data_IF_197486579062
#
_entry.id   IF_197486579062
#
_cell.length_a   1.000
_cell.length_b   1.000
_cell.length_c   1.000
_cell.angle_alpha   90.00
_cell.angle_beta   90.00
_cell.angle_gamma   90.00
#
_symmetry.space_group_name_H-M   'P 1'
#
loop_
_entity.id
_entity.type
_entity.pdbx_description
1 polymer ?
#
# COMPACT_ATOMS: atom_id res chain seq x y z
N UNK A 1 -12.04 2.61 33.89
CA UNK A 1 -12.47 3.75 32.48
C UNK A 1 -13.99 3.78 32.08
N UNK A 2 -15.29 3.26 32.47
CA UNK A 2 -16.47 3.25 32.41
C UNK A 2 -17.17 4.60 33.52
N UNK A 3 -16.77 4.16 34.44
CA UNK A 3 -17.41 5.12 36.01
C UNK A 3 -17.20 6.73 35.81
N UNK A 4 -16.46 6.88 35.22
CA UNK A 4 -15.72 8.88 35.03
C UNK A 4 -16.53 9.08 34.16
N UNK A 5 -17.17 8.61 32.67
CA UNK A 5 -18.00 9.24 32.17
C UNK A 5 -19.45 9.26 32.51
N UNK A 6 -19.60 8.89 33.26
CA UNK A 6 -21.36 8.68 34.10
C UNK A 6 -21.48 9.70 35.27
N UNK A 7 -20.18 10.07 35.32
CA UNK A 7 -20.35 10.92 36.34
C UNK A 7 -20.05 12.46 35.81
N UNK A 8 -19.39 12.24 34.89
CA UNK A 8 -19.09 13.68 33.79
C UNK A 8 -20.90 14.40 33.58
N UNK A 9 -21.56 12.81 32.83
CA UNK A 9 -22.87 13.48 32.68
C UNK A 9 -23.77 13.77 33.80
N UNK A 10 -23.72 13.17 35.09
CA UNK A 10 -24.76 13.47 36.12
C UNK A 10 -24.50 14.35 36.58
N UNK A 11 -23.24 15.17 36.92
CA UNK A 11 -22.70 16.29 37.02
C UNK A 11 -23.06 17.37 35.95
N UNK A 12 -22.93 17.44 34.81
CA UNK A 12 -23.61 18.59 33.44
C UNK A 12 -25.00 18.65 34.20
N UNK A 13 -25.90 17.38 33.72
CA UNK A 13 -27.30 17.37 34.06
C UNK A 13 -27.69 17.97 35.48
N UNK A 14 -27.10 17.49 36.67
CA UNK A 14 -27.25 18.37 38.16
C UNK A 14 -27.08 20.04 37.85
N UNK A 15 -26.21 20.54 37.11
CA UNK A 15 -25.95 21.86 37.43
C UNK A 15 -26.58 23.13 36.42
N UNK A 16 -26.96 22.52 35.23
CA UNK A 16 -27.65 23.04 33.99
C UNK A 16 -29.27 22.65 33.92
N UNK A 17 -29.63 22.00 35.02
CA UNK A 17 -31.25 21.66 34.70
C UNK A 17 -31.89 21.85 36.50
N UNK A 18 -31.93 22.97 36.98
CA UNK A 18 -32.06 22.68 38.17
C UNK A 18 -33.57 22.56 38.86
N UNK A 19 -34.53 22.23 38.16
CA UNK A 19 -35.64 22.36 38.39
C UNK A 19 -36.22 21.00 38.56
N UNK A 20 -35.95 19.67 37.67
CA UNK A 20 -36.31 18.47 38.12
C UNK A 20 -35.95 17.47 38.87
N UNK A 21 -34.61 17.71 39.63
CA UNK A 21 -34.15 17.04 40.97
C UNK A 21 -35.09 17.61 42.33
N UNK A 22 -35.79 19.01 42.02
CA UNK A 22 -36.35 18.72 43.66
C UNK A 22 -38.02 18.54 43.84
N UNK A 23 -38.62 17.63 42.67
CA UNK A 23 -39.62 16.93 42.66
C UNK A 23 -39.86 15.41 43.21
N UNK A 24 -38.41 15.40 43.62
CA UNK A 24 -37.95 13.89 44.17
C UNK A 24 -37.65 13.69 45.62
N UNK A 25 -37.13 14.85 46.17
CA UNK A 25 -36.35 14.58 47.44
C UNK A 25 -37.06 15.24 48.69
N UNK A 26 -38.46 15.37 48.52
CA UNK A 26 -39.18 15.59 50.43
C UNK A 26 -40.36 14.47 49.69
N UNK A 27 -40.12 13.12 50.49
CA UNK A 27 -41.22 12.13 50.54
C UNK A 27 -40.99 12.08 52.49
N UNK A 28 -41.64 13.27 52.51
CA UNK A 28 -41.83 13.39 54.29
C UNK A 28 -42.87 11.81 54.84
N UNK A 29 -42.83 10.77 54.67
CA UNK A 29 -43.65 10.22 55.49
C UNK A 29 -44.34 10.48 56.08
N UNK A 30 -45.61 11.04 56.26
CA UNK A 30 -46.41 10.76 57.38
C UNK A 30 -47.75 11.87 57.00
N UNK A 31 -48.63 10.57 56.65
CA UNK A 31 -50.29 11.33 56.52
C UNK A 31 -51.02 9.59 56.57
N UNK A 32 -51.65 9.82 57.42
CA UNK A 32 -52.42 7.96 57.76
C UNK A 32 -53.09 8.14 56.57
N UNK A 33 -53.04 6.88 55.97
CA UNK A 33 -53.41 6.03 54.56
C UNK A 33 -55.01 5.52 54.95
N UNK A 34 -55.88 6.14 55.20
CA UNK A 34 -57.69 5.54 55.31
C UNK A 34 -58.03 6.04 54.11
N UNK A 35 -57.81 6.15 53.63
CA UNK A 35 -57.70 6.62 51.85
C UNK A 35 -57.57 5.74 51.11
N UNK A 36 -56.26 4.63 51.18
CA UNK A 36 -55.57 3.80 50.19
C UNK A 36 -56.41 2.59 50.21
N UNK A 37 -57.42 2.32 51.65
CA UNK A 37 -57.71 0.99 51.69
C UNK A 37 -59.19 1.47 51.37
N UNK A 38 -59.84 2.56 51.12
CA UNK A 38 -61.12 2.80 50.62
C UNK A 38 -61.48 2.22 49.50
N UNK A 39 -62.62 1.05 48.90
CA UNK A 39 -63.04 0.67 47.86
C UNK A 39 -64.00 1.75 47.25
N UNK A 40 -64.17 3.33 47.14
CA UNK A 40 -64.91 4.02 46.88
C UNK A 40 -64.12 5.14 46.41
N UNK A 41 -64.30 6.35 45.62
CA UNK A 41 -63.81 7.12 45.83
C UNK A 41 -64.10 8.13 46.80
N UNK A 42 -62.26 8.80 47.46
CA UNK A 42 -63.06 9.67 48.61
C UNK A 42 -62.15 11.03 48.07
N UNK A 43 -62.93 11.91 49.00
CA UNK A 43 -62.93 13.64 48.79
C UNK A 43 -62.42 14.06 50.07
N UNK A 44 -61.57 15.09 49.97
CA UNK A 44 -61.09 15.95 50.95
C UNK A 44 -61.52 17.76 51.11
N UNK A 45 -61.60 18.14 52.14
CA UNK A 45 -61.92 19.17 51.97
C UNK A 45 -60.76 20.32 52.64
N UNK A 46 -59.28 19.22 52.63
CA UNK A 46 -58.04 19.65 52.90
C UNK A 46 -56.86 19.26 51.65
N UNK A 47 -56.32 20.77 51.71
CA UNK A 47 -55.37 20.74 50.24
C UNK A 47 -54.16 19.69 50.66
N UNK A 48 -53.74 19.62 51.62
CA UNK A 48 -52.28 19.08 52.01
C UNK A 48 -52.00 17.43 51.71
N UNK A 49 -52.95 16.82 51.26
CA UNK A 49 -53.02 15.37 50.82
C UNK A 49 -53.49 14.87 49.47
N UNK A 50 -54.11 16.07 48.45
CA UNK A 50 -54.45 16.06 47.24
C UNK A 50 -53.15 15.93 46.39
N UNK A 51 -53.22 15.17 45.30
CA UNK A 51 -52.01 14.64 44.44
C UNK A 51 -51.04 13.77 44.52
N UNK A 52 -50.99 13.49 45.96
CA UNK A 52 -49.63 12.96 46.38
C UNK A 52 -49.91 11.03 46.21
N UNK A 53 -51.29 10.46 45.19
CA UNK A 53 -51.42 8.69 45.22
C UNK A 53 -52.09 8.61 46.27
N UNK A 54 -52.83 9.33 46.96
CA UNK A 54 -53.72 8.82 48.30
C UNK A 54 -54.77 8.29 48.12
N UNK A 55 -55.36 8.11 46.94
CA UNK A 55 -56.40 7.99 46.56
C UNK A 55 -57.69 8.88 46.83
N UNK A 56 -56.87 9.84 47.10
CA UNK A 56 -58.00 11.13 46.88
C UNK A 56 -58.03 11.57 45.79
N UNK A 57 -59.36 11.72 45.13
CA UNK A 57 -59.83 11.96 43.97
C UNK A 57 -59.95 13.75 44.15
N UNK A 58 -60.18 14.34 44.99
CA UNK A 58 -60.28 15.89 44.94
C UNK A 58 -61.08 16.18 45.85
N UNK A 59 -61.39 17.84 45.77
CA UNK A 59 -62.27 18.74 46.86
C UNK A 59 -62.42 20.25 46.63
N UNK A 60 -63.40 20.71 47.30
CA UNK A 60 -63.76 21.85 47.76
C UNK A 60 -62.70 22.51 47.99
N UNK A 61 -61.68 22.78 47.98
CA UNK A 61 -60.51 23.28 48.86
C UNK A 61 -60.46 24.61 49.12
N UNK A 62 -59.27 25.61 49.90
CA UNK A 62 -58.73 26.86 49.97
C UNK A 62 -56.70 26.37 49.96
N UNK A 63 -56.57 26.57 48.52
CA UNK A 63 -55.09 26.31 48.72
C UNK A 63 -54.31 27.19 49.57
N UNK A 64 -53.29 26.87 50.31
CA UNK A 64 -52.04 27.35 50.79
C UNK A 64 -51.77 28.38 50.20
N UNK A 65 -51.41 28.75 48.98
CA UNK A 65 -50.70 29.74 47.71
C UNK A 65 -52.35 30.97 48.16
N UNK A 66 -53.50 30.77 47.80
CA UNK A 66 -54.28 31.51 47.64
C UNK A 66 -54.60 32.35 49.68
N UNK A 67 -54.36 31.22 50.13
CA UNK A 67 -54.36 31.78 51.58
C UNK A 67 -53.16 33.00 52.03
N UNK A 68 -51.79 32.64 51.18
CA UNK A 68 -50.78 33.55 51.49
C UNK A 68 -50.95 35.06 50.22
N UNK A 69 -51.64 34.91 49.24
CA UNK A 69 -52.16 35.65 48.52
C UNK A 69 -52.66 36.87 48.93
N UNK A 70 -54.01 36.36 49.40
CA UNK A 70 -54.72 37.27 50.06
C UNK A 70 -54.53 37.75 51.25
N UNK A 71 -53.26 36.86 51.81
CA UNK A 71 -52.85 37.62 53.21
C UNK A 71 -52.28 38.74 52.93
N UNK A 72 -50.78 38.51 51.33
CA UNK A 72 -50.28 39.43 51.53
C UNK A 72 -50.91 40.82 51.05
N UNK A 73 -51.81 40.54 49.85
CA UNK A 73 -52.63 41.58 49.54
C UNK A 73 -52.84 42.47 50.88
N UNK A 74 -53.36 41.85 51.74
CA UNK A 74 -54.10 42.40 53.23
C UNK A 74 -53.01 43.81 53.57
N UNK A 75 -51.84 42.68 53.83
CA UNK A 75 -50.85 43.37 54.50
C UNK A 75 -50.25 44.88 53.38
N UNK A 76 -50.01 44.59 52.48
CA UNK A 76 -49.99 45.91 51.66
C UNK A 76 -50.95 46.47 51.80
N UNK A 77 -52.04 46.82 51.79
CA UNK A 77 -52.99 47.77 51.58
C UNK A 77 -53.03 48.15 52.89
N UNK A 78 -53.18 47.49 54.44
CA UNK A 78 -52.45 48.18 55.51
C UNK A 78 -51.17 48.94 56.03
N UNK A 79 -50.09 48.26 55.10
CA UNK A 79 -48.94 49.27 54.84
C UNK A 79 -49.71 50.83 54.02
N UNK A 80 -50.47 50.72 52.79
CA UNK A 80 -50.78 51.69 52.18
C UNK A 80 -51.55 52.45 53.34
N UNK A 81 -51.82 52.23 53.98
CA UNK A 81 -52.91 53.24 55.19
C UNK A 81 -53.99 52.73 55.60
N UNK A 82 -54.41 51.77 55.01
CA UNK A 82 -55.37 51.26 55.44
C UNK A 82 -55.77 50.53 57.30
N UNK A 83 -57.15 51.24 57.90
CA UNK A 83 -57.08 51.11 58.77
C UNK A 83 -57.32 49.44 59.35
N UNK A 84 -56.92 48.33 60.37
CA UNK A 84 -57.19 47.13 60.54
C UNK A 84 -59.13 47.58 60.75
N UNK A 85 -59.55 48.35 61.42
CA UNK A 85 -60.72 48.44 61.41
C UNK A 85 -61.96 48.52 60.09
N UNK A 86 -61.41 48.59 58.75
CA UNK A 86 -61.80 48.32 57.40
C UNK A 86 -61.95 47.02 57.33
N UNK A 87 -61.20 46.08 57.46
CA UNK A 87 -61.29 44.51 57.17
C UNK A 87 -62.34 43.87 58.37
N UNK A 88 -63.23 43.24 57.76
CA UNK A 88 -64.25 42.18 58.40
C UNK A 88 -63.01 41.31 59.13
N UNK A 89 -63.49 40.95 60.17
CA UNK A 89 -62.56 40.06 61.17
C UNK A 89 -62.43 38.95 60.64
N UNK A 90 -63.50 38.52 59.98
CA UNK A 90 -63.25 36.93 59.82
C UNK A 90 -63.54 37.09 58.00
N UNK A 91 -62.94 36.48 57.42
CA UNK A 91 -62.74 36.55 55.81
C UNK A 91 -62.73 34.81 55.03
N UNK A 92 -63.59 34.67 54.44
CA UNK A 92 -63.93 33.29 53.79
C UNK A 92 -62.64 33.62 52.64
N UNK A 93 -61.83 32.67 53.11
CA UNK A 93 -60.79 32.65 51.67
C UNK A 93 -61.34 31.95 50.30
N UNK A 94 -61.22 32.38 49.55
CA UNK A 94 -61.75 31.66 47.80
C UNK A 94 -61.29 29.95 48.03
N UNK A 95 -62.24 29.20 47.89
CA UNK A 95 -62.05 28.29 47.96
C UNK A 95 -62.23 27.34 46.18
N UNK A 96 -61.36 26.77 46.02
CA UNK A 96 -61.56 25.76 44.36
C UNK A 96 -62.21 24.46 44.48
N UNK A 97 -62.36 24.13 43.38
CA UNK A 97 -62.69 22.53 43.01
C UNK A 97 -61.35 22.15 42.86
N UNK A 98 -60.67 21.26 43.16
CA UNK A 98 -59.22 20.82 43.17
C UNK A 98 -59.74 19.11 42.79
N UNK A 99 -59.44 18.68 41.73
CA UNK A 99 -59.22 17.46 41.55
C UNK A 99 -57.40 16.61 41.35
N UNK A 100 -56.90 15.53 40.96
CA UNK A 100 -56.22 14.50 41.00
C UNK A 100 -56.60 13.98 39.88
N UNK A 101 -55.87 14.64 38.82
CA UNK A 101 -56.31 13.53 37.42
C UNK A 101 -55.79 12.41 37.31
N UNK A 102 -54.92 11.92 37.92
CA UNK A 102 -55.00 10.15 38.21
C UNK A 102 -56.06 9.31 38.70
N UNK A 103 -56.32 10.08 39.71
CA UNK A 103 -57.14 9.46 40.41
C UNK A 103 -58.91 9.45 39.81
N UNK A 104 -58.98 10.82 39.29
CA UNK A 104 -60.24 10.57 38.52
C UNK A 104 -60.35 9.37 37.14
N UNK A 105 -59.10 9.15 36.97
CA UNK A 105 -58.64 8.22 35.68
C UNK A 105 -59.18 7.12 36.47
N UNK A 106 -58.28 6.84 37.64
CA UNK A 106 -58.60 5.10 37.91
C UNK A 106 -59.95 5.22 38.30
N UNK A 107 -60.49 6.00 38.82
CA UNK A 107 -61.74 5.59 39.31
C UNK A 107 -63.07 6.01 38.35
N UNK A 108 -62.37 6.05 37.05
CA UNK A 108 -62.96 6.59 35.55
C UNK A 108 -64.39 7.37 36.04
N UNK A 109 -63.89 8.22 36.28
CA UNK A 109 -64.90 9.39 36.43
C UNK A 109 -64.95 9.93 34.66
N UNK A 110 -65.91 10.41 34.80
CA UNK A 110 -65.88 11.34 33.64
C UNK A 110 -66.01 13.27 33.75
N UNK A 111 -64.75 13.37 33.41
CA UNK A 111 -63.89 14.71 33.05
C UNK A 111 -65.16 15.87 32.68
N UNK A 112 -66.16 15.72 32.24
CA UNK A 112 -67.75 16.35 31.78
C UNK A 112 -68.58 16.67 33.07
N UNK A 113 -68.42 15.76 34.54
CA UNK A 113 -68.59 16.16 35.40
C UNK A 113 -68.23 16.99 36.36
N UNK A 114 -66.70 17.18 36.12
CA UNK A 114 -66.60 18.02 36.96
C UNK A 114 -66.68 19.92 36.56
N UNK A 115 -67.05 20.52 37.77
CA UNK A 115 -67.01 21.90 37.90
C UNK A 115 -65.97 22.97 36.44
N UNK A 116 -66.32 23.62 35.10
CA UNK A 116 -65.79 23.59 34.51
C UNK A 116 -64.79 24.33 35.21
N UNK A 117 -64.27 25.47 36.28
CA UNK A 117 -63.30 26.34 36.87
C UNK A 117 -62.93 25.19 37.64
N UNK A 118 -62.72 23.58 37.44
CA UNK A 118 -61.91 22.77 38.76
C UNK A 118 -60.42 22.87 37.69
N UNK A 119 -59.60 22.84 39.09
CA UNK A 119 -57.98 22.72 38.95
C UNK A 119 -57.79 21.18 38.97
N UNK A 120 -56.94 20.59 38.00
CA UNK A 120 -56.58 19.52 37.38
C UNK A 120 -55.16 19.30 38.19
N UNK A 121 -55.09 18.67 39.02
CA UNK A 121 -53.28 18.31 39.35
C UNK A 121 -52.94 16.88 38.58
N UNK A 122 -51.52 16.72 38.80
CA UNK A 122 -51.03 15.69 37.99
C UNK A 122 -51.78 15.65 36.68
N UNK A 123 -52.15 16.65 35.89
CA UNK A 123 -52.75 16.57 34.26
C UNK A 123 -51.76 16.43 33.49
N UNK A 124 -51.35 15.17 32.88
CA UNK A 124 -50.34 14.88 32.18
C UNK A 124 -50.03 16.34 31.00
N UNK A 125 -48.77 16.35 30.67
CA UNK A 125 -48.24 17.45 30.00
C UNK A 125 -48.35 16.94 28.40
N UNK A 126 -48.61 15.95 28.30
CA UNK A 126 -49.09 15.57 26.48
C UNK A 126 -50.60 15.98 26.42
N UNK A 127 -51.37 15.56 27.38
CA UNK A 127 -52.59 15.88 27.34
C UNK A 127 -52.59 17.87 27.53
N UNK A 128 -52.00 18.19 28.35
CA UNK A 128 -52.41 19.67 28.42
C UNK A 128 -51.64 20.68 27.29
N UNK A 129 -50.85 19.99 26.84
CA UNK A 129 -50.29 20.75 25.74
C UNK A 129 -49.80 19.51 24.75
N UNK A 130 -50.68 18.76 23.75
CA UNK A 130 -50.48 17.92 22.60
C UNK A 130 -49.87 18.22 21.73
N UNK A 131 -50.02 19.57 20.92
CA UNK A 131 -49.15 20.10 19.82
C UNK A 131 -47.81 20.34 20.39
N UNK A 132 -47.35 20.77 21.62
CA UNK A 132 -46.31 21.38 21.65
C UNK A 132 -45.11 20.06 22.16
N UNK A 133 -45.67 19.03 22.65
CA UNK A 133 -45.43 17.36 22.72
C UNK A 133 -44.92 16.82 21.91
N UNK A 134 -45.95 17.19 20.72
CA UNK A 134 -45.38 16.05 19.69
C UNK A 134 -44.40 17.19 18.89
N UNK A 135 -44.56 18.44 18.46
CA UNK A 135 -43.61 19.11 18.06
C UNK A 135 -42.11 18.52 18.84
N UNK A 136 -42.03 18.50 20.52
CA UNK A 136 -40.77 18.60 21.18
C UNK A 136 -40.37 16.51 20.58
N UNK A 137 -41.31 15.77 20.09
CA UNK A 137 -41.00 14.82 19.80
C UNK A 137 -40.46 14.53 18.84
N UNK A 138 -40.66 15.65 17.94
CA UNK A 138 -40.63 15.65 16.12
C UNK A 138 -38.85 16.08 16.00
N UNK A 139 -39.04 17.23 16.96
CA UNK A 139 -37.84 18.12 17.25
C UNK A 139 -35.96 16.75 17.62
N UNK A 140 -36.71 16.45 18.60
CA UNK A 140 -35.73 15.50 19.29
C UNK A 140 -35.36 14.52 18.58
N UNK A 141 -36.41 13.73 17.59
CA UNK A 141 -35.90 12.66 16.46
C UNK A 141 -34.76 13.41 15.56
N UNK A 142 -35.50 14.02 15.04
CA UNK A 142 -34.87 14.51 13.59
C UNK A 142 -33.81 15.28 13.96
N UNK A 143 -33.03 15.72 15.28
CA UNK A 143 -31.93 15.94 15.94
C UNK A 143 -30.75 14.47 15.98
N UNK A 144 -31.58 13.88 16.37
CA UNK A 144 -31.12 12.55 16.92
C UNK A 144 -30.64 11.56 15.32
N UNK A 145 -31.87 11.86 14.44
CA UNK A 145 -31.60 11.36 13.13
C UNK A 145 -30.73 11.97 12.21
N UNK A 146 -29.85 13.55 12.49
CA UNK A 146 -29.18 14.18 11.78
C UNK A 146 -27.90 13.81 12.71
N UNK A 147 -28.12 13.38 13.69
CA UNK A 147 -26.57 13.07 14.54
C UNK A 147 -25.90 11.91 14.35
N UNK A 148 -26.85 11.14 13.91
CA UNK A 148 -26.49 9.46 13.73
C UNK A 148 -25.94 9.56 12.10
N UNK A 149 -26.69 10.29 11.02
CA UNK A 149 -26.61 10.70 9.94
C UNK A 149 -25.02 10.90 9.60
N UNK A 150 -24.55 11.94 11.03
CA UNK A 150 -23.46 12.65 10.53
C UNK A 150 -22.31 11.81 11.04
N UNK A 151 -22.29 10.55 12.12
CA UNK A 151 -21.70 9.77 12.59
C UNK A 151 -21.75 8.72 11.62
N UNK A 152 -22.10 8.13 10.64
CA UNK A 152 -21.95 7.45 9.42
C UNK A 152 -21.33 7.80 8.41
N UNK A 153 -22.06 8.94 7.78
CA UNK A 153 -21.02 9.63 7.30
C UNK A 153 -19.63 9.63 7.73
N UNK A 154 -18.90 10.12 8.78
CA UNK A 154 -17.95 10.17 8.98
C UNK A 154 -16.97 9.06 9.14
N UNK A 155 -17.60 8.02 9.74
CA UNK A 155 -17.20 6.61 10.18
C UNK A 155 -16.90 5.86 8.68
N UNK A 156 -18.05 6.46 7.42
CA UNK A 156 -17.80 5.41 6.78
C UNK A 156 -16.53 6.33 5.91
N UNK A 157 -16.41 7.44 5.71
CA UNK A 157 -15.35 8.45 5.44
C UNK A 157 -13.98 8.10 5.85
N UNK A 158 -13.65 8.06 6.91
CA UNK A 158 -12.23 7.46 7.87
C UNK A 158 -11.79 5.78 7.68
N UNK A 159 -13.21 4.85 7.35
CA UNK A 159 -12.93 3.65 6.85
C UNK A 159 -12.34 3.49 5.83
N UNK A 160 -13.04 4.51 4.68
CA UNK A 160 -12.60 4.66 3.32
C UNK A 160 -11.28 5.25 3.03
N UNK A 161 -10.51 6.10 4.04
CA UNK A 161 -9.10 6.81 4.03
C UNK A 161 -8.32 5.75 4.69
N UNK A 162 -8.84 4.87 5.27
CA UNK A 162 -8.06 3.67 5.67
C UNK A 162 -7.59 2.83 5.13
N UNK A 163 -8.71 2.74 4.55
CA UNK A 163 -8.62 1.55 3.40
C UNK A 163 -7.69 1.84 1.85
N UNK A 164 -7.46 3.14 1.76
CA UNK A 164 -7.00 3.16 0.50
C UNK A 164 -5.61 3.97 1.16
N UNK A 165 -5.35 3.94 2.23
CA UNK A 165 -3.55 4.24 2.71
C UNK A 165 -3.11 2.96 2.95
N UNK A 166 -4.13 1.29 3.44
CA UNK A 166 -3.61 0.15 3.28
C UNK A 166 -3.30 -0.21 2.20
N UNK A 167 -3.99 0.37 0.72
CA UNK A 167 -3.81 -0.24 -0.55
C UNK A 167 -2.02 0.43 -0.46
N UNK A 168 -2.63 1.73 -0.64
CA UNK A 168 -1.32 2.62 -1.36
C UNK A 168 -0.04 1.52 -0.32
N UNK A 169 0.11 1.42 0.73
CA UNK A 169 1.21 1.36 1.50
C UNK A 169 1.45 -0.45 1.08
N UNK A 170 0.61 -1.13 0.79
CA UNK A 170 0.64 -2.48 0.19
C UNK A 170 1.65 -2.59 -1.15
N UNK A 171 0.90 -1.25 -1.86
CA UNK A 171 1.74 -1.42 -3.48
C UNK A 171 3.01 -0.74 -3.05
N UNK A 172 3.68 -0.20 -2.47
CA UNK A 172 4.74 0.76 -1.89
C UNK A 172 5.92 -0.49 -1.30
N UNK A 173 5.21 -1.52 -0.11
CA UNK A 173 5.53 -2.46 0.12
C UNK A 173 6.31 -3.70 -0.90
N UNK A 174 5.17 -3.58 -1.76
CA UNK A 174 5.29 -4.86 -3.44
C UNK A 174 6.41 -4.53 -4.07
N UNK A 175 6.71 -3.02 -4.26
CA UNK A 175 7.50 -2.50 -5.48
C UNK A 175 8.81 -2.21 -4.48
N UNK A 176 8.78 -2.01 -3.52
CA UNK A 176 10.04 -1.86 -2.52
C UNK A 176 11.08 -3.40 -2.61
N UNK A 177 10.02 -5.13 -2.29
CA UNK A 177 10.48 -5.61 -1.96
C UNK A 177 10.88 -6.67 -3.82
N UNK A 178 10.05 -6.14 -4.54
CA UNK A 178 10.78 -6.23 -5.82
C UNK A 178 12.05 -5.37 -6.55
N UNK A 179 12.06 -4.13 -6.13
CA UNK A 179 13.58 -3.44 -6.18
C UNK A 179 14.72 -3.98 -5.51
N UNK A 180 14.35 -4.62 -3.87
CA UNK A 180 14.93 -5.18 -3.26
C UNK A 180 15.70 -6.42 -3.81
N UNK A 181 14.80 -7.44 -4.74
CA UNK A 181 15.08 -8.81 -4.83
C UNK A 181 15.76 -8.80 -6.25
N UNK A 182 15.42 -7.50 -7.17
CA UNK A 182 16.37 -6.95 -8.17
C UNK A 182 18.21 -6.47 -7.98
N UNK A 183 18.21 -5.63 -6.76
CA UNK A 183 19.10 -5.45 -6.05
C UNK A 183 19.93 -6.35 -5.32
N UNK A 184 19.47 -7.68 -4.83
CA UNK A 184 19.95 -9.00 -4.54
C UNK A 184 20.66 -9.41 -5.79
N UNK A 185 19.69 -10.03 -6.59
CA UNK A 185 20.44 -10.80 -7.58
C UNK A 185 21.15 -10.03 -8.24
N UNK A 186 21.66 -9.03 -8.63
CA UNK A 186 22.57 -7.68 -8.92
C UNK A 186 23.79 -8.01 -8.50
N UNK A 187 23.64 -7.80 -7.12
CA UNK A 187 25.05 -8.50 -6.22
C UNK A 187 25.26 -9.73 -6.02
N UNK A 188 24.29 -10.18 -6.35
CA UNK A 188 25.02 -11.62 -6.53
C UNK A 188 25.34 -12.36 -7.46
N UNK A 189 25.04 -11.54 -8.68
CA UNK A 189 25.62 -11.69 -10.11
C UNK A 189 27.21 -11.15 -10.12
N UNK A 190 27.29 -10.11 -9.85
CA UNK A 190 28.56 -9.31 -9.34
C UNK A 190 29.40 -10.49 -8.73
N UNK A 191 29.09 -10.61 -7.78
CA UNK A 191 30.03 -11.50 -5.98
C UNK A 191 30.39 -12.93 -7.40
N UNK A 192 29.29 -13.72 -8.17
CA UNK A 192 29.76 -14.82 -8.85
C UNK A 192 30.45 -14.71 -10.26
N UNK A 193 30.51 -13.10 -10.99
CA UNK A 193 31.47 -12.92 -11.98
C UNK A 193 32.91 -12.28 -11.23
N UNK A 194 33.09 -11.68 -9.87
CA UNK A 194 34.15 -11.65 -9.43
C UNK A 194 35.21 -12.56 -9.06
N UNK A 195 34.20 -14.14 -8.29
CA UNK A 195 34.91 -15.07 -8.14
C UNK A 195 35.04 -15.92 -9.46
N UNK A 196 34.58 -15.99 -10.30
CA UNK A 196 34.83 -16.08 -11.74
C UNK A 196 36.11 -15.92 -12.15
N UNK A 197 35.99 -14.74 -12.68
CA UNK A 197 37.65 -14.07 -12.84
C UNK A 197 38.77 -14.13 -12.12
N UNK A 198 38.51 -14.38 -10.88
CA UNK A 198 39.45 -14.51 -9.66
C UNK A 198 40.12 -16.18 -10.41
N UNK A 199 39.27 -16.75 -10.14
CA UNK A 199 39.68 -18.35 -10.90
C UNK A 199 39.92 -18.34 -12.44
N UNK A 200 39.75 -17.66 -13.21
CA UNK A 200 40.05 -17.70 -14.84
C UNK A 200 41.29 -16.72 -15.38
N UNK A 201 41.75 -16.18 -13.92
CA UNK A 201 42.76 -15.27 -13.62
C UNK A 201 44.46 -15.91 -12.97
N UNK A 202 43.73 -17.03 -12.48
CA UNK A 202 44.82 -18.07 -11.34
C UNK A 202 45.24 -18.71 -12.46
N UNK A 203 44.20 -19.68 -12.94
CA UNK A 203 44.88 -20.67 -13.76
C UNK A 203 46.23 -20.59 -14.32
N UNK A 204 46.15 -19.17 -15.81
CA UNK A 204 47.03 -18.84 -16.77
C UNK A 204 48.41 -18.13 -15.75
N UNK A 205 47.82 -17.60 -14.82
CA UNK A 205 49.11 -17.48 -14.09
C UNK A 205 49.71 -17.93 -13.40
N UNK A 206 49.25 -19.25 -12.66
CA UNK A 206 49.37 -20.39 -12.36
C UNK A 206 50.88 -21.61 -13.39
N UNK A 207 50.46 -21.65 -14.10
CA UNK A 207 51.01 -22.05 -15.13
C UNK A 207 52.06 -21.23 -15.63
N UNK A 208 51.82 -20.02 -16.28
CA UNK A 208 53.59 -19.11 -16.54
C UNK A 208 54.44 -18.95 -15.42
N UNK A 209 54.07 -18.76 -14.03
CA UNK A 209 55.19 -18.90 -12.86
C UNK A 209 55.49 -20.30 -12.54
N UNK A 210 54.62 -21.54 -12.70
CA UNK A 210 55.03 -22.71 -12.47
C UNK A 210 56.05 -23.17 -13.72
N UNK A 211 56.14 -22.79 -15.08
CA UNK A 211 57.19 -23.09 -16.19
C UNK A 211 58.63 -22.57 -16.18
N UNK A 212 58.09 -20.93 -15.90
CA UNK A 212 58.76 -20.01 -15.86
C UNK A 212 59.82 -20.70 -14.55
N UNK A 213 59.57 -21.18 -13.09
CA UNK A 213 60.39 -21.84 -12.17
C UNK A 213 61.25 -22.93 -12.56
N UNK A 214 60.60 -23.59 -13.81
CA UNK A 214 60.86 -24.71 -13.88
C UNK A 214 61.94 -24.73 -15.44
N UNK A 215 61.90 -23.46 -16.05
CA UNK A 215 63.19 -23.04 -17.07
C UNK A 215 64.23 -22.48 -15.92
N UNK A 216 64.06 -21.97 -14.70
CA UNK A 216 65.07 -21.52 -14.17
C UNK A 216 65.40 -22.24 -13.19
N UNK A 217 64.91 -23.33 -12.36
CA UNK A 217 65.63 -24.43 -11.93
C UNK A 217 65.82 -26.14 -12.33
N UNK A 218 65.92 -25.70 -13.59
CA UNK A 218 65.87 -27.43 -14.39
C UNK A 218 67.17 -27.53 -15.44
N UNK A 219 67.88 -28.27 -15.51
CA UNK A 219 68.50 -28.45 -16.73
C UNK A 219 67.79 -29.04 -17.97
N UNK A 220 67.18 -27.90 -18.65
CA UNK A 220 66.67 -28.69 -19.39
C UNK A 220 67.21 -28.77 -21.14
N UNK A 221 66.61 -29.65 -22.35
CA UNK A 221 67.13 -29.65 -22.96
C UNK A 221 66.27 -28.31 -24.04
N UNK A 222 66.86 -28.15 -25.07
CA UNK A 222 66.49 -27.08 -25.81
C UNK A 222 65.02 -27.09 -26.25
N UNK A 223 64.45 -28.49 -26.79
CA UNK A 223 63.39 -28.74 -27.06
C UNK A 223 62.38 -28.73 -25.70
N UNK A 224 63.02 -29.62 -24.70
CA UNK A 224 61.94 -28.96 -23.47
C UNK A 224 61.77 -26.90 -23.07
N UNK A 225 62.81 -26.53 -23.29
CA UNK A 225 62.97 -24.90 -22.77
C UNK A 225 61.94 -24.52 -23.61
N UNK A 226 61.69 -24.58 -25.03
CA UNK A 226 61.00 -24.57 -26.30
C UNK A 226 59.78 -24.45 -26.15
N UNK A 227 59.49 -26.02 -25.48
CA UNK A 227 57.98 -26.13 -25.46
C UNK A 227 57.06 -25.02 -24.37
N UNK A 228 58.51 -25.37 -22.99
CA UNK A 228 57.93 -24.91 -21.52
C UNK A 228 57.33 -23.19 -22.37
N UNK A 229 58.54 -22.44 -23.10
CA UNK A 229 58.46 -20.89 -23.61
C UNK A 229 57.19 -20.96 -24.30
N UNK A 230 56.95 -21.87 -25.33
CA UNK A 230 55.38 -21.65 -25.95
C UNK A 230 54.65 -21.91 -25.25
N UNK A 231 54.06 -22.79 -24.07
CA UNK A 231 52.89 -22.66 -22.88
C UNK A 231 53.24 -21.18 -22.22
N UNK A 232 54.36 -20.85 -21.83
CA UNK A 232 54.08 -19.43 -21.17
C UNK A 232 53.66 -18.36 -21.85
N UNK A 233 53.93 -18.09 -22.95
CA UNK A 233 53.57 -17.42 -24.27
C UNK A 233 52.38 -17.32 -24.68
N UNK A 234 51.45 -18.68 -24.24
CA UNK A 234 49.88 -19.05 -24.84
C UNK A 234 49.12 -18.96 -23.46
N UNK A 235 49.65 -18.60 -22.24
CA UNK A 235 49.05 -18.62 -21.07
C UNK A 235 49.38 -17.02 -21.00
N UNK A 236 50.00 -16.22 -21.34
CA UNK A 236 50.35 -14.79 -21.54
C UNK A 236 49.24 -13.98 -22.55
N UNK A 237 49.16 -14.81 -23.23
CA UNK A 237 48.06 -14.30 -24.66
C UNK A 237 46.97 -14.37 -24.30
N UNK A 238 46.11 -15.36 -23.30
CA UNK A 238 45.20 -16.04 -22.94
C UNK A 238 44.79 -14.97 -21.64
N UNK A 239 45.70 -14.60 -20.68
CA UNK A 239 45.52 -13.46 -19.40
C UNK A 239 45.22 -12.32 -20.03
N UNK A 240 46.32 -12.01 -21.15
CA UNK A 240 45.78 -10.45 -21.68
C UNK A 240 44.28 -10.47 -22.08
N UNK A 241 44.17 -11.50 -23.31
CA UNK A 241 43.01 -11.90 -23.38
C UNK A 241 41.64 -11.15 -22.73
N UNK A 242 42.00 -12.37 -21.69
CA UNK A 242 40.94 -12.39 -20.44
C UNK A 242 40.54 -10.97 -19.85
N UNK A 243 41.91 -10.50 -19.12
CA UNK A 243 41.69 -8.62 -19.05
C UNK A 243 40.71 -7.84 -19.74
N UNK A 244 41.72 -7.77 -21.20
CA UNK A 244 40.95 -7.25 -22.32
C UNK A 244 38.80 -7.10 -22.43
N UNK A 245 39.00 -8.44 -22.51
CA UNK A 245 37.96 -9.20 -22.22
C UNK A 245 36.65 -7.96 -21.22
N UNK A 246 37.04 -8.32 -20.33
CA UNK A 246 36.83 -7.76 -18.86
C UNK A 246 36.58 -6.23 -18.74
N UNK A 247 37.42 -5.63 -19.14
CA UNK A 247 37.36 -4.45 -19.19
C UNK A 247 36.48 -3.58 -20.55
N UNK A 248 36.38 -4.52 -22.18
CA UNK A 248 35.40 -4.04 -22.39
C UNK A 248 34.21 -4.33 -21.92
N UNK A 249 33.95 -5.10 -21.43
CA UNK A 249 32.34 -5.38 -20.45
C UNK A 249 31.83 -4.59 -19.22
N UNK A 250 32.89 -4.51 -18.76
CA UNK A 250 32.89 -3.50 -17.74
C UNK A 250 32.56 -1.60 -18.29
N UNK A 251 33.53 -1.51 -19.61
CA UNK A 251 32.99 -0.25 -20.03
C UNK A 251 31.59 0.00 -20.82
N UNK A 252 31.13 -1.42 -21.61
CA UNK A 252 29.87 -1.72 -22.20
C UNK A 252 28.88 -1.30 -21.48
N UNK A 253 29.27 -1.94 -20.03
CA UNK A 253 27.81 -2.20 -18.98
C UNK A 253 27.65 -0.63 -18.29
N UNK A 254 29.16 0.05 -17.74
CA UNK A 254 28.70 1.40 -17.29
C UNK A 254 28.23 2.46 -18.01
N UNK A 255 27.78 2.08 -19.55
CA UNK A 255 27.65 3.20 -20.38
C UNK A 255 28.86 3.76 -20.94
N UNK A 256 30.38 3.77 -20.73
CA UNK A 256 31.50 4.33 -20.49
C UNK A 256 31.92 4.21 -22.01
N UNK A 257 31.39 3.21 -22.85
CA UNK A 257 32.23 3.17 -24.54
C UNK A 257 31.03 4.36 -25.34
N UNK A 258 31.83 5.33 -25.73
CA UNK A 258 31.45 5.91 -27.01
C UNK A 258 31.77 5.16 -28.15
N UNK A 259 30.55 4.54 -28.73
CA UNK A 259 30.34 4.23 -30.25
C UNK A 259 30.53 4.84 -31.23
N UNK A 260 31.60 4.84 -31.72
CA UNK A 260 32.14 5.86 -33.04
C UNK A 260 31.34 5.06 -34.15
N UNK A 261 30.21 5.55 -34.72
CA UNK A 261 29.37 5.37 -35.91
C UNK A 261 29.96 6.47 -36.88
N UNK A 262 30.28 5.24 -38.03
CA UNK A 262 30.92 5.15 -39.33
C UNK A 262 30.37 4.67 -40.74
N UNK A 263 30.53 5.38 -42.11
CA UNK A 263 30.05 4.38 -42.80
C UNK A 263 30.82 3.39 -43.20
N UNK A 264 30.50 1.92 -42.91
CA UNK A 264 30.88 0.53 -42.89
C UNK A 264 30.44 0.02 -43.74
N UNK A 265 31.20 -0.31 -44.58
CA UNK A 265 31.07 -1.21 -45.98
C UNK A 265 30.89 -2.77 -45.53
N UNK A 266 30.37 -3.36 -45.40
CA UNK A 266 29.94 -4.95 -44.60
C UNK A 266 31.06 -6.16 -46.11
N UNK A 267 30.97 -5.66 -47.06
CA UNK A 267 31.56 -6.16 -48.36
C UNK A 267 33.26 -6.35 -47.16
N UNK A 268 33.56 -4.95 -47.10
CA UNK A 268 35.14 -5.04 -46.56
C UNK A 268 35.60 -5.67 -45.16
N UNK A 269 34.63 -5.26 -44.71
CA UNK A 269 34.17 -5.63 -43.22
C UNK A 269 34.62 -8.21 -43.02
N UNK A 270 33.70 -8.41 -43.64
CA UNK A 270 33.81 -10.07 -44.31
C UNK A 270 34.71 -10.26 -45.02
N UNK A 271 35.80 -9.99 -45.77
CA UNK A 271 36.79 -10.32 -46.69
C UNK A 271 37.81 -9.96 -45.65
N UNK A 272 37.93 -8.53 -45.13
CA UNK A 272 39.18 -8.80 -43.85
C UNK A 272 38.98 -9.68 -42.74
N UNK A 273 38.04 -10.15 -42.55
CA UNK A 273 37.97 -11.56 -41.48
C UNK A 273 38.31 -12.50 -41.99
N UNK A 274 37.58 -12.41 -42.95
CA UNK A 274 37.68 -13.86 -44.21
C UNK A 274 39.72 -14.40 -44.38
N UNK A 275 40.38 -13.03 -44.95
CA UNK A 275 41.44 -12.99 -45.10
C UNK A 275 42.71 -13.16 -43.90
N UNK A 276 42.02 -12.84 -43.02
CA UNK A 276 42.73 -12.77 -41.52
C UNK A 276 42.86 -14.18 -40.76
N UNK A 277 42.03 -14.62 -41.09
CA UNK A 277 41.72 -16.08 -40.46
C UNK A 277 41.91 -17.38 -41.44
N UNK A 278 42.05 -17.09 -42.51
CA UNK A 278 42.19 -18.36 -43.59
C UNK A 278 43.30 -18.77 -43.39
N UNK A 279 44.21 -18.52 -42.29
CA UNK A 279 45.47 -19.69 -41.65
C UNK A 279 45.08 -20.14 -40.53
N UNK A 280 44.29 -19.66 -39.91
CA UNK A 280 44.09 -20.08 -39.29
C UNK A 280 42.90 -21.40 -39.00
N UNK A 281 42.33 -21.33 -40.10
CA UNK A 281 41.54 -22.92 -40.35
C UNK A 281 42.07 -24.11 -40.56
N UNK A 282 41.85 -25.13 -39.93
CA UNK A 282 42.22 -26.39 -39.57
C UNK A 282 42.37 -27.04 -41.25
N UNK A 283 43.57 -27.95 -41.78
CA UNK A 283 43.48 -28.35 -42.85
C UNK A 283 42.28 -29.31 -42.96
N UNK A 284 41.49 -29.38 -44.29
CA UNK A 284 40.34 -30.37 -44.86
C UNK A 284 38.91 -29.26 -44.17
N UNK A 285 39.03 -27.98 -43.61
CA UNK A 285 37.77 -27.69 -43.25
C UNK A 285 37.84 -26.54 -44.64
N UNK A 286 36.56 -26.45 -45.42
CA UNK A 286 36.50 -25.57 -46.47
C UNK A 286 35.87 -24.68 -45.78
N UNK A 287 36.76 -23.54 -46.08
CA UNK A 287 35.93 -21.72 -45.38
C UNK A 287 35.71 -20.77 -46.69
N UNK A 288 34.70 -20.19 -46.45
CA UNK A 288 34.00 -19.41 -47.63
C UNK A 288 33.79 -18.10 -46.88
N UNK A 289 33.67 -16.78 -47.79
CA UNK A 289 33.16 -15.53 -47.70
C UNK A 289 31.58 -15.45 -48.94
N UNK A 290 30.73 -15.38 -48.21
CA UNK A 290 29.46 -14.87 -48.98
C UNK A 290 29.05 -13.86 -48.86
N UNK A 291 28.94 -12.73 -49.71
CA UNK A 291 28.89 -11.56 -50.09
C UNK A 291 28.03 -10.92 -51.19
N UNK A 292 26.91 -10.64 -51.16
CA UNK A 292 26.03 -9.82 -52.42
C UNK A 292 27.12 -9.28 -53.49
N UNK A 293 26.69 -9.24 -54.63
CA UNK A 293 27.15 -8.69 -55.38
C UNK A 293 26.89 -7.20 -55.42
N UNK A 294 25.66 -6.31 -54.81
CA UNK A 294 26.17 -5.03 -54.64
C UNK A 294 26.42 -4.70 -53.20
N UNK A 295 27.39 -4.00 -52.88
CA UNK A 295 28.04 -3.69 -51.43
C UNK A 295 27.07 -2.95 -50.74
N UNK A 296 26.80 -3.42 -49.05
CA UNK A 296 26.12 -2.92 -48.71
C UNK A 296 26.84 -2.11 -47.51
N UNK A 297 26.92 -0.55 -47.51
CA UNK A 297 26.95 0.29 -46.29
C UNK A 297 26.26 0.50 -45.28
N UNK A 298 26.47 0.14 -43.63
CA UNK A 298 25.95 0.34 -42.87
C UNK A 298 26.54 1.43 -41.76
N UNK A 299 25.99 2.37 -41.44
CA UNK A 299 26.19 3.22 -40.40
C UNK A 299 26.00 2.61 -38.90
N UNK A 300 27.39 2.12 -38.56
CA UNK A 300 27.80 1.61 -37.83
C UNK A 300 28.94 1.66 -37.21
N UNK A 301 29.19 1.41 -35.80
CA UNK A 301 30.94 0.95 -35.26
C UNK A 301 31.53 0.20 -35.81
N UNK A 302 32.67 0.08 -36.71
CA UNK A 302 33.18 -0.80 -37.58
C UNK A 302 34.25 -1.73 -36.89
N UNK A 303 34.71 -1.21 -35.67
CA UNK A 303 35.75 -1.86 -34.80
C UNK A 303 35.00 -2.91 -33.86
N UNK A 304 33.49 -2.48 -33.63
CA UNK A 304 32.51 -3.34 -32.60
C UNK A 304 32.14 -4.13 -33.23
N UNK A 305 31.62 -3.94 -34.31
CA UNK A 305 31.20 -5.28 -35.75
C UNK A 305 32.26 -6.18 -36.12
N UNK A 306 33.29 -5.92 -35.96
CA UNK A 306 34.48 -6.44 -36.35
C UNK A 306 34.91 -7.81 -35.43
N UNK A 307 34.52 -6.96 -34.28
CA UNK A 307 35.13 -7.73 -32.70
C UNK A 307 34.03 -8.92 -32.37
N UNK A 308 33.00 -7.96 -32.63
CA UNK A 308 31.77 -9.42 -32.53
C UNK A 308 31.25 -10.69 -33.34
N UNK A 309 31.87 -10.36 -34.60
CA UNK A 309 31.87 -11.71 -35.81
C UNK A 309 33.01 -12.19 -35.56
N UNK A 310 34.13 -11.32 -35.24
CA UNK A 310 35.40 -11.91 -34.74
C UNK A 310 35.44 -13.39 -33.79
N UNK A 311 35.01 -12.96 -32.64
CA UNK A 311 34.74 -13.63 -31.19
C UNK A 311 33.29 -15.25 -31.91
N UNK A 312 32.69 -14.64 -32.80
CA UNK A 312 31.67 -15.89 -33.67
C UNK A 312 32.58 -16.67 -34.50
N UNK A 313 33.15 -16.26 -35.39
CA UNK A 313 34.12 -16.58 -36.70
C UNK A 313 35.20 -17.83 -35.30
N UNK A 314 36.01 -17.17 -34.65
CA UNK A 314 36.78 -18.04 -33.89
C UNK A 314 36.32 -18.90 -32.82
N UNK A 315 35.01 -19.18 -32.50
CA UNK A 315 34.11 -20.53 -32.11
C UNK A 315 33.84 -21.71 -33.52
N UNK A 316 33.46 -20.81 -34.38
CA UNK A 316 33.18 -21.65 -36.01
C UNK A 316 34.32 -22.39 -35.68
N UNK A 317 35.86 -21.31 -35.99
CA UNK A 317 37.12 -22.18 -36.12
C UNK A 317 37.34 -23.54 -34.97
N UNK A 318 36.70 -22.70 -33.89
CA UNK A 318 37.64 -23.75 -32.97
C UNK A 318 36.52 -25.14 -32.24
N UNK A 319 35.59 -25.03 -32.94
CA UNK A 319 34.17 -26.49 -32.57
C UNK A 319 33.94 -26.97 -33.77
N UNK A 320 35.11 -26.22 -35.19
CA UNK A 320 34.49 -27.57 -36.26
C UNK A 320 35.57 -28.00 -36.34
N UNK A 321 35.40 -29.48 -36.39
CA UNK A 321 36.71 -30.55 -37.13
C UNK A 321 36.21 -31.10 -38.43
N UNK A 322 35.37 -30.92 -39.06
CA UNK A 322 34.96 -31.73 -40.43
C UNK A 322 34.28 -30.75 -41.32
N UNK A 323 34.23 -30.37 -42.47
CA UNK A 323 33.07 -30.02 -43.07
C UNK A 323 33.81 -28.25 -43.67
N UNK A 324 32.78 -27.33 -43.76
CA UNK A 324 32.60 -26.22 -43.58
C UNK A 324 32.67 -25.14 -42.66
N UNK A 325 33.12 -23.80 -42.93
CA UNK A 325 32.82 -22.99 -41.55
C UNK A 325 32.31 -21.51 -43.27
N UNK A 326 31.55 -20.74 -43.29
CA UNK A 326 30.97 -19.54 -43.90
C UNK A 326 30.49 -18.41 -43.24
N UNK A 327 31.07 -17.04 -43.50
CA UNK A 327 30.71 -16.02 -43.16
C UNK A 327 30.42 -15.14 -43.84
N UNK A 328 29.49 -14.25 -43.56
CA UNK A 328 28.44 -13.80 -44.75
C UNK A 328 27.50 -12.64 -44.40
N UNK A 329 27.50 -11.58 -45.33
CA UNK A 329 25.75 -11.54 -44.70
C UNK A 329 24.82 -10.95 -46.10
N UNK A 330 23.76 -10.81 -45.44
CA UNK A 330 22.13 -10.71 -46.49
C UNK A 330 21.64 -9.89 -46.01
N UNK A 331 20.89 -9.52 -47.25
CA UNK A 331 19.50 -8.88 -46.82
C UNK A 331 18.08 -9.65 -47.41
N UNK A 332 18.01 -9.89 -46.03
CA UNK A 332 16.72 -11.15 -46.88
C UNK A 332 15.10 -9.88 -47.25
N UNK A 333 14.97 -10.74 -48.39
CA UNK A 333 13.38 -9.51 -49.14
C UNK A 333 12.62 -8.98 -48.57
N UNK A 334 12.26 -9.73 -47.24
CA UNK A 334 11.11 -9.64 -45.94
C UNK A 334 11.31 -8.40 -45.14
N UNK A 335 12.97 -8.06 -44.82
CA UNK A 335 13.67 -7.83 -43.69
C UNK A 335 14.20 -5.85 -44.16
N UNK A 336 13.41 -5.11 -42.86
CA UNK A 336 14.48 -4.24 -43.13
C UNK A 336 15.81 -4.16 -42.94
N UNK A 337 16.48 -4.90 -42.32
CA UNK A 337 17.20 -5.47 -41.59
C UNK A 337 18.39 -6.12 -42.04
N UNK A 338 19.91 -5.70 -41.81
CA UNK A 338 20.58 -6.55 -42.97
C UNK A 338 20.74 -7.87 -41.69
N UNK A 339 21.34 -9.03 -42.75
CA UNK A 339 21.96 -10.03 -41.56
C UNK A 339 23.27 -10.38 -41.74
N UNK A 340 24.08 -10.03 -40.60
CA UNK A 340 25.50 -10.63 -40.61
C UNK A 340 25.72 -11.66 -40.22
N UNK A 341 26.22 -13.01 -40.73
CA UNK A 341 26.36 -14.06 -40.32
C UNK A 341 27.49 -15.31 -40.30
N UNK A 342 28.07 -16.04 -38.97
CA UNK A 342 29.06 -17.21 -39.56
C UNK A 342 28.14 -18.35 -39.22
N UNK A 343 28.08 -19.54 -40.09
CA UNK A 343 27.61 -20.65 -40.54
C UNK A 343 28.60 -22.08 -40.28
N UNK A 344 28.61 -23.03 -39.57
CA UNK A 344 29.85 -23.72 -39.41
C UNK A 344 29.07 -25.39 -39.45
N UNK A 345 29.70 -26.48 -39.62
CA UNK A 345 29.27 -27.79 -39.56
C UNK A 345 30.03 -28.27 -38.47
N UNK A 346 30.31 -27.45 -37.25
CA UNK A 346 30.80 -28.27 -35.95
C UNK A 346 30.33 -29.36 -35.22
N UNK A 347 29.88 -29.10 -33.99
CA UNK A 347 29.36 -29.94 -32.92
C UNK A 347 27.99 -29.76 -32.33
N UNK A 348 27.76 -28.50 -32.84
CA UNK A 348 26.18 -28.05 -33.18
C UNK A 348 26.36 -27.26 -31.38
N UNK A 349 24.92 -26.96 -30.88
CA UNK A 349 24.23 -26.68 -29.33
C UNK A 349 23.47 -26.95 -29.05
N UNK A 350 23.21 -27.95 -28.16
CA UNK A 350 22.13 -28.67 -27.36
C UNK A 350 20.99 -27.59 -27.04
N UNK A 351 19.74 -27.83 -27.55
CA UNK A 351 18.68 -26.65 -26.92
C UNK A 351 18.52 -25.95 -25.68
N UNK A 352 19.37 -27.21 -25.05
CA UNK A 352 19.15 -26.13 -23.52
C UNK A 352 20.31 -25.81 -23.28
N UNK A 353 21.09 -25.46 -23.94
CA UNK A 353 22.55 -24.69 -23.77
C UNK A 353 22.26 -23.60 -24.48
N UNK A 354 21.37 -23.53 -25.99
CA UNK A 354 21.56 -22.11 -26.35
C UNK A 354 21.21 -20.97 -25.72
N UNK A 355 20.45 -20.55 -24.30
CA UNK A 355 20.43 -19.65 -24.22
C UNK A 355 21.98 -19.53 -22.66
N UNK A 356 22.08 -20.73 -22.63
CA UNK A 356 23.47 -20.40 -21.54
C UNK A 356 24.75 -20.08 -21.98
N UNK A 357 24.95 -19.94 -23.22
CA UNK A 357 26.15 -19.67 -23.68
C UNK A 357 26.23 -18.28 -23.56
N UNK A 358 25.49 -17.81 -23.60
CA UNK A 358 25.59 -16.18 -23.49
C UNK A 358 25.69 -15.97 -22.15
N UNK A 359 25.61 -16.60 -21.09
CA UNK A 359 26.31 -16.28 -19.55
C UNK A 359 27.92 -15.75 -20.03
N UNK A 360 28.27 -14.96 -18.48
CA UNK A 360 29.46 -14.80 -18.63
C UNK A 360 29.88 -15.92 -18.00
N UNK A 361 31.35 -16.31 -18.64
CA UNK A 361 32.33 -17.11 -18.36
C UNK A 361 32.07 -18.89 -18.11
N UNK A 362 30.64 -18.81 -18.92
CA UNK A 362 30.21 -19.93 -19.31
C UNK A 362 30.19 -20.95 -20.23
N UNK A 363 31.19 -22.21 -20.01
CA UNK A 363 31.71 -22.97 -21.25
C UNK A 363 31.00 -24.06 -21.17
N UNK A 364 30.45 -25.13 -22.26
CA UNK A 364 30.13 -26.27 -22.22
C UNK A 364 31.10 -27.50 -21.77
N UNK A 365 32.46 -26.67 -22.31
CA UNK A 365 33.18 -28.31 -21.75
C UNK A 365 34.40 -27.71 -21.30
N UNK A 366 34.75 -27.65 -20.00
CA UNK A 366 36.09 -26.98 -19.44
C UNK A 366 37.43 -26.96 -19.86
N UNK A 367 37.45 -28.40 -20.65
CA UNK A 367 38.75 -28.75 -21.40
C UNK A 367 38.99 -27.86 -22.68
N UNK A 368 37.87 -27.09 -22.93
CA UNK A 368 38.40 -26.22 -24.29
C UNK A 368 39.04 -24.80 -23.88
N UNK A 369 40.10 -24.48 -24.03
CA UNK A 369 40.52 -22.91 -23.74
C UNK A 369 39.53 -21.73 -24.38
N UNK A 370 39.50 -21.19 -23.49
CA UNK A 370 38.51 -20.23 -23.85
C UNK A 370 38.31 -18.98 -22.48
N UNK A 371 38.23 -17.71 -22.64
CA UNK A 371 37.34 -17.16 -21.48
C UNK A 371 36.09 -17.20 -20.83
N UNK A 372 35.24 -17.65 -22.29
CA UNK A 372 33.75 -17.76 -21.52
C UNK A 372 33.41 -16.41 -21.67
N UNK A 373 33.93 -15.68 -22.21
CA UNK A 373 33.96 -13.63 -22.25
C UNK A 373 32.84 -13.92 -23.58
N UNK A 374 33.73 -14.09 -24.68
CA UNK A 374 33.28 -13.75 -25.78
C UNK A 374 31.62 -13.56 -26.35
N UNK A 375 30.96 -14.28 -26.02
CA UNK A 375 29.40 -14.43 -26.58
C UNK A 375 29.12 -13.60 -26.20
N UNK A 376 29.02 -13.31 -24.35
CA UNK A 376 28.73 -12.04 -23.41
C UNK A 376 28.56 -10.94 -24.13
N UNK A 377 30.31 -10.93 -24.64
CA UNK A 377 30.77 -9.63 -25.16
C UNK A 377 29.56 -9.19 -26.49
N UNK A 378 29.44 -9.98 -27.69
CA UNK A 378 29.04 -9.90 -28.76
C UNK A 378 27.58 -9.70 -28.47
N UNK A 379 26.98 -10.15 -27.39
CA UNK A 379 25.96 -10.03 -26.91
C UNK A 379 25.77 -8.24 -26.58
N UNK A 380 26.70 -7.98 -25.78
CA UNK A 380 26.43 -6.51 -25.15
C UNK A 380 26.59 -5.48 -26.05
N UNK A 381 27.63 -5.78 -27.30
CA UNK A 381 27.82 -5.05 -28.29
C UNK A 381 26.88 -4.68 -29.37
N UNK A 382 26.13 -5.77 -29.52
CA UNK A 382 24.65 -6.25 -30.66
C UNK A 382 23.78 -5.26 -30.04
N UNK A 383 23.55 -5.77 -28.67
CA UNK A 383 22.39 -4.52 -27.86
C UNK A 383 22.70 -3.71 -28.32
N UNK A 384 24.04 -2.54 -28.08
CA UNK A 384 24.16 -1.50 -27.80
C UNK A 384 23.90 -0.88 -29.13
N UNK A 385 24.61 -1.62 -30.41
CA UNK A 385 24.69 -1.11 -31.25
C UNK A 385 22.97 -1.43 -32.26
N UNK A 386 21.30 -1.74 -31.48
CA UNK A 386 20.04 -1.83 -31.72
C UNK A 386 20.06 -2.84 -32.27
N UNK A 387 20.82 -3.82 -32.66
CA UNK A 387 20.62 -5.28 -33.22
C UNK A 387 20.14 -6.60 -32.39
N UNK A 388 20.07 -7.64 -32.92
CA UNK A 388 19.61 -8.88 -32.09
C UNK A 388 20.51 -10.10 -32.74
N UNK A 389 20.78 -10.85 -31.88
CA UNK A 389 21.30 -11.84 -32.18
C UNK A 389 20.63 -13.54 -32.18
N UNK A 390 20.90 -13.80 -33.17
CA UNK A 390 20.02 -15.26 -33.71
C UNK A 390 20.90 -16.16 -33.80
N UNK A 391 20.76 -17.52 -33.06
CA UNK A 391 21.46 -18.71 -33.11
C UNK A 391 20.22 -19.64 -33.71
N UNK A 392 20.95 -20.17 -34.80
CA UNK A 392 20.47 -22.07 -35.33
C UNK A 392 21.41 -22.72 -35.04
N UNK A 393 21.08 -24.31 -34.44
CA UNK A 393 21.71 -25.15 -34.12
C UNK A 393 21.69 -26.93 -34.16
#
# INVERSE_FOLDING_TARGET
>A
VQGDKLSAVSWYMSKHVPYIYYLQAKRDYRVLNTSRFSSKPSFTAINEDLGYSNKLVGGYITSLETQIEESTDRAAEILKGSTSESFPQITKSKKNYVFDFNEVKYWNIDKRLLPKDAILLNFPFKDQYPRLFWSLIILVSTMCCFVFGSFIIMYTQESKAKRQAQKALLHEKESLAEALEKANESDRMKSVFLANMSHEIRTPLNAIIGFSSLIAELDLTAEEKEQYANIITTNNELLLKLVNDILDLARIESGGIVFHKESCNLTDLVKTLYKQHLSDVPEGIEFKEKCPDTPICLYSDKERLYQALENILKNAIKFTSAGFIEIGYEYPADAQDVRLYVQDTGIGISPEDQEAIFERFKKLDDFVQGTGLGLSICQAIVKQLNGRILLKS
#
